data_IF_399645551998
#
_entry.id   IF_399645551998
#
_cell.length_a   1.000
_cell.length_b   1.000
_cell.length_c   1.000
_cell.angle_alpha   90.00
_cell.angle_beta   90.00
_cell.angle_gamma   90.00
#
_symmetry.space_group_name_H-M   'P 1'
#
loop_
_entity.id
_entity.type
_entity.pdbx_description
1 polymer ?
#
# COMPACT_ATOMS: atom_id res chain seq x y z
N UNK A 1 -64.25 30.16 22.09
CA UNK A 1 -62.97 30.89 21.11
C UNK A 1 -62.66 29.49 20.17
N UNK A 2 -62.72 29.89 18.68
CA UNK A 2 -62.37 28.64 17.50
C UNK A 2 -60.72 29.09 17.13
N UNK A 3 -60.01 28.13 17.55
CA UNK A 3 -58.69 27.97 16.76
C UNK A 3 -58.54 27.54 15.75
N UNK A 4 -58.12 28.67 15.21
CA UNK A 4 -57.94 28.75 13.74
C UNK A 4 -56.70 27.75 13.27
N UNK A 5 -57.28 26.72 12.23
CA UNK A 5 -56.23 25.68 12.13
C UNK A 5 -55.52 26.30 10.84
N UNK A 6 -53.89 26.71 10.71
CA UNK A 6 -53.49 27.47 10.13
C UNK A 6 -52.77 26.46 8.86
N UNK A 7 -53.10 26.00 7.96
CA UNK A 7 -52.82 25.37 6.91
C UNK A 7 -51.20 25.62 6.53
N UNK A 8 -50.96 24.23 6.83
CA UNK A 8 -49.24 24.20 6.99
C UNK A 8 -49.08 23.75 5.58
N UNK A 9 -47.98 24.60 5.05
CA UNK A 9 -47.37 24.47 3.71
C UNK A 9 -46.27 23.53 3.98
N UNK A 10 -46.41 22.33 3.15
CA UNK A 10 -45.49 21.37 3.03
C UNK A 10 -44.40 22.08 1.89
N UNK A 11 -42.95 22.62 2.60
CA UNK A 11 -41.73 22.72 1.29
C UNK A 11 -40.87 21.86 0.99
N UNK A 12 -41.57 21.75 -0.28
CA UNK A 12 -40.34 20.83 -1.01
C UNK A 12 -39.31 21.17 -1.06
N UNK A 13 -38.33 20.44 -0.78
CA UNK A 13 -36.79 20.66 -0.61
C UNK A 13 -36.70 20.41 -1.72
N UNK A 14 -35.74 21.08 -2.87
CA UNK A 14 -35.29 20.60 -4.19
C UNK A 14 -33.45 19.94 -3.63
N UNK A 15 -33.50 18.74 -4.00
CA UNK A 15 -32.53 17.73 -3.92
C UNK A 15 -31.17 18.37 -4.61
N UNK A 16 -31.59 18.51 -6.02
CA UNK A 16 -30.59 18.78 -7.16
C UNK A 16 -29.14 19.26 -6.95
N UNK A 17 -29.17 20.70 -6.05
CA UNK A 17 -27.60 21.00 -5.79
C UNK A 17 -27.27 20.53 -4.62
N UNK A 18 -28.03 19.33 -3.89
CA UNK A 18 -27.15 18.71 -2.85
C UNK A 18 -26.89 17.22 -3.45
N UNK A 19 -27.45 16.70 -4.57
CA UNK A 19 -27.28 15.51 -5.31
C UNK A 19 -25.70 15.67 -6.48
N UNK A 20 -25.70 17.26 -6.73
CA UNK A 20 -24.65 18.11 -7.58
C UNK A 20 -23.05 17.74 -6.73
N UNK A 21 -23.18 18.25 -5.98
CA UNK A 21 -22.07 17.80 -4.68
C UNK A 21 -21.66 16.92 -4.68
N UNK A 22 -22.49 15.53 -4.00
CA UNK A 22 -22.20 14.87 -3.72
C UNK A 22 -21.59 13.82 -4.97
N UNK A 23 -21.78 14.06 -6.28
CA UNK A 23 -21.15 13.28 -7.21
C UNK A 23 -20.13 13.73 -7.71
N UNK A 24 -19.97 15.21 -7.88
CA UNK A 24 -18.73 15.53 -7.91
C UNK A 24 -17.51 15.16 -6.46
N UNK A 25 -17.79 14.60 -5.07
CA UNK A 25 -17.13 14.77 -4.43
C UNK A 25 -16.71 13.01 -4.46
N UNK A 26 -17.51 12.45 -4.54
CA UNK A 26 -17.14 10.47 -5.00
C UNK A 26 -16.46 10.57 -6.32
N UNK A 27 -16.70 11.43 -7.55
CA UNK A 27 -15.75 11.39 -8.90
C UNK A 27 -14.42 11.84 -8.20
N UNK A 28 -14.10 12.86 -7.54
CA UNK A 28 -13.22 13.09 -6.85
C UNK A 28 -12.26 12.73 -6.27
N UNK A 29 -12.30 11.69 -5.24
CA UNK A 29 -12.26 11.16 -4.43
C UNK A 29 -12.00 9.58 -5.05
N UNK A 30 -12.63 8.53 -6.09
CA UNK A 30 -12.29 8.01 -7.08
C UNK A 30 -11.13 7.97 -7.74
N UNK A 31 -11.32 9.60 -8.32
CA UNK A 31 -10.36 9.67 -9.62
C UNK A 31 -8.71 9.79 -8.86
N UNK A 32 -8.86 10.48 -7.48
CA UNK A 32 -7.58 10.87 -6.98
C UNK A 32 -7.43 9.30 -5.88
N UNK A 33 -8.20 8.59 -5.80
CA UNK A 33 -7.28 7.33 -5.19
C UNK A 33 -6.14 6.52 -5.53
N UNK A 34 -5.44 6.47 -5.05
CA UNK A 34 -4.24 5.51 -5.22
C UNK A 34 -4.45 3.95 -4.74
N UNK A 35 -4.36 3.40 -5.87
CA UNK A 35 -4.20 1.51 -5.13
C UNK A 35 -3.20 1.65 -3.82
N UNK A 36 -3.65 0.64 -2.80
CA UNK A 36 -2.82 0.79 -2.57
C UNK A 36 -2.00 -0.29 -2.40
N UNK A 37 -0.14 -0.15 -2.13
CA UNK A 37 0.62 -0.58 -2.55
C UNK A 37 1.00 -1.82 -1.43
N UNK A 38 0.45 -2.81 -2.47
CA UNK A 38 1.52 -4.45 -1.88
C UNK A 38 2.59 -4.34 -1.00
N UNK A 39 2.77 -4.38 0.43
CA UNK A 39 3.85 -4.24 0.76
C UNK A 39 4.76 -5.15 -0.23
N UNK A 40 6.30 -5.13 -0.25
CA UNK A 40 7.21 -6.16 -0.98
C UNK A 40 7.54 -6.88 0.20
N UNK A 41 6.99 -8.43 -1.15
CA UNK A 41 6.99 -9.76 -0.72
C UNK A 41 8.27 -10.20 0.47
N UNK A 42 7.51 -10.17 1.80
CA UNK A 42 9.09 -10.66 2.47
C UNK A 42 9.97 -11.33 1.84
N UNK A 43 11.39 -11.13 1.61
CA UNK A 43 12.29 -12.22 0.73
C UNK A 43 12.59 -13.14 2.06
N UNK A 44 12.35 -14.16 1.77
CA UNK A 44 13.15 -15.37 2.85
C UNK A 44 14.30 -15.29 1.96
N UNK A 45 15.13 -15.08 2.60
CA UNK A 45 16.56 -15.32 2.38
C UNK A 45 16.95 -16.49 2.98
N UNK A 46 17.41 -18.00 2.43
CA UNK A 46 18.02 -18.85 2.79
C UNK A 46 18.84 -18.49 4.10
N UNK A 47 18.79 -19.38 4.92
CA UNK A 47 19.47 -19.27 6.44
C UNK A 47 20.57 -20.15 5.86
N UNK A 48 21.74 -19.06 5.51
CA UNK A 48 23.02 -19.75 5.15
C UNK A 48 23.65 -20.38 6.39
N UNK A 49 22.91 -21.13 7.02
CA UNK A 49 23.91 -21.50 7.98
C UNK A 49 24.44 -22.57 7.99
N UNK A 50 25.85 -22.83 7.61
CA UNK A 50 26.65 -23.71 6.90
C UNK A 50 27.77 -24.24 8.71
N UNK A 51 27.15 -24.27 9.42
CA UNK A 51 27.30 -24.95 10.59
C UNK A 51 27.85 -26.48 10.27
N UNK A 52 28.19 -27.03 8.87
CA UNK A 52 29.23 -27.85 8.84
C UNK A 52 30.92 -27.14 8.50
N UNK A 53 31.23 -27.23 9.34
CA UNK A 53 33.02 -27.15 9.28
C UNK A 53 33.32 -27.70 8.08
N UNK A 54 34.06 -26.75 7.24
CA UNK A 54 34.13 -27.35 6.05
C UNK A 54 35.82 -28.15 6.64
N UNK A 55 35.89 -28.86 5.41
CA UNK A 55 37.26 -29.71 6.00
C UNK A 55 38.59 -28.87 5.41
N UNK A 56 38.99 -29.36 6.76
CA UNK A 56 40.78 -28.53 5.83
C UNK A 56 41.65 -29.13 5.11
N UNK A 57 41.23 -30.18 5.07
CA UNK A 57 42.00 -30.70 3.18
C UNK A 57 41.50 -30.69 2.37
N UNK A 58 41.93 -30.57 1.35
CA UNK A 58 41.26 -30.39 -0.04
C UNK A 58 40.23 -29.59 -0.64
N UNK A 59 40.51 -28.03 0.04
CA UNK A 59 39.96 -27.11 0.10
C UNK A 59 40.51 -25.84 -0.57
N UNK A 60 40.40 -25.18 -1.53
CA UNK A 60 40.90 -24.10 -1.97
C UNK A 60 40.54 -23.00 -1.81
N UNK A 61 41.19 -22.01 -0.94
CA UNK A 61 40.29 -20.70 -0.67
C UNK A 61 40.42 -19.72 -1.79
N UNK A 62 39.89 -19.08 -2.80
CA UNK A 62 39.40 -17.95 -3.59
C UNK A 62 39.39 -16.40 -2.72
N UNK A 63 40.15 -15.79 -2.42
CA UNK A 63 39.59 -14.64 -2.01
C UNK A 63 39.14 -13.57 -3.77
N UNK A 64 38.17 -12.81 -3.45
CA UNK A 64 38.48 -11.25 -4.66
C UNK A 64 37.79 -10.19 -3.75
N UNK A 65 39.03 -9.35 -4.63
CA UNK A 65 39.00 -8.28 -3.64
C UNK A 65 37.96 -7.43 -4.66
N UNK A 66 37.13 -5.90 -4.25
CA UNK A 66 36.32 -5.31 -5.03
C UNK A 66 36.97 -4.60 -5.90
N UNK A 67 38.37 -4.59 -6.04
CA UNK A 67 38.87 -4.33 -7.56
C UNK A 67 39.02 -5.62 -8.75
N UNK A 68 38.33 -6.24 -8.11
CA UNK A 68 38.51 -7.60 -9.37
C UNK A 68 39.36 -8.39 -9.15
N UNK A 69 40.38 -8.27 -8.46
CA UNK A 69 41.83 -9.11 -7.79
C UNK A 69 41.34 -10.55 -7.14
N UNK A 70 41.95 -11.46 -8.05
CA UNK A 70 41.78 -12.65 -7.82
C UNK A 70 43.08 -13.57 -6.49
N UNK A 71 42.81 -14.38 -5.83
CA UNK A 71 44.39 -14.61 -5.11
C UNK A 71 43.78 -15.92 -4.72
N UNK A 72 44.52 -17.10 -4.67
CA UNK A 72 44.22 -18.49 -4.36
C UNK A 72 45.07 -18.60 -2.75
N UNK A 73 44.60 -19.07 -2.44
CA UNK A 73 45.55 -19.32 -1.00
C UNK A 73 44.89 -21.21 -0.40
#
# INVERSE_FOLDING_TARGET
MGKVKVKKQSTFIDMTAMSDVTVLLLTFFMLTSTFVQKEPITVNTPASVSEVKVPETNTVTILVDKGGKIFLA
#
